data_IF_829070760515
#
_entry.id   IF_829070760515
#
_cell.length_a   1.000
_cell.length_b   1.000
_cell.length_c   1.000
_cell.angle_alpha   90.00
_cell.angle_beta   90.00
_cell.angle_gamma   90.00
#
_symmetry.space_group_name_H-M   'P 1'
#
loop_
_entity.id
_entity.type
_entity.pdbx_description
1 polymer ?
#
# COMPACT_ATOMS: atom_id res chain seq x y z
N UNK A 1 23.38 -0.73 33.38
CA UNK A 1 24.29 -0.28 33.48
C UNK A 1 25.47 -0.16 34.64
N UNK A 2 26.41 -1.10 34.01
CA UNK A 2 27.80 -1.39 35.06
C UNK A 2 28.54 -0.34 34.58
N UNK A 3 28.57 0.73 35.94
CA UNK A 3 29.72 1.82 35.86
C UNK A 3 31.32 1.17 36.27
N UNK A 4 32.02 1.29 35.20
CA UNK A 4 33.92 0.32 35.41
C UNK A 4 34.25 1.99 36.55
N UNK A 5 34.68 1.67 37.67
CA UNK A 5 35.03 2.34 38.52
C UNK A 5 36.54 2.39 38.29
N UNK A 6 37.23 3.38 37.83
CA UNK A 6 38.35 3.97 37.65
C UNK A 6 39.17 4.55 38.10
N UNK A 7 39.74 4.48 39.22
CA UNK A 7 40.65 5.12 40.06
C UNK A 7 41.70 5.58 39.32
N UNK A 8 41.75 7.03 38.98
CA UNK A 8 42.79 7.63 38.29
C UNK A 8 43.88 8.19 39.22
N UNK A 9 45.21 7.61 39.27
CA UNK A 9 46.14 8.30 39.63
C UNK A 9 46.83 9.22 38.17
N UNK A 10 46.72 10.50 38.82
CA UNK A 10 47.64 11.59 38.07
C UNK A 10 48.97 10.98 38.80
N UNK A 11 50.74 10.42 38.58
CA UNK A 11 51.55 10.49 38.38
C UNK A 11 52.19 10.70 37.25
N UNK A 12 53.01 12.52 37.09
CA UNK A 12 53.73 12.82 35.25
C UNK A 12 54.42 11.73 34.58
N UNK A 13 54.34 12.66 33.44
CA UNK A 13 55.02 12.08 32.16
C UNK A 13 54.97 10.52 31.45
N UNK A 14 54.55 11.27 30.37
CA UNK A 14 54.57 10.28 28.62
C UNK A 14 53.92 9.30 29.02
N UNK A 15 53.01 8.98 28.98
CA UNK A 15 51.96 8.13 28.51
C UNK A 15 52.65 7.31 26.92
N UNK A 16 53.35 5.70 27.82
CA UNK A 16 53.33 5.01 26.54
C UNK A 16 52.70 3.97 26.17
N UNK A 17 52.11 4.27 24.77
CA UNK A 17 50.96 3.26 23.97
C UNK A 17 51.86 2.00 24.87
N UNK A 18 50.97 1.26 25.47
CA UNK A 18 50.80 0.15 26.15
C UNK A 18 49.73 -0.82 25.22
N UNK A 19 50.26 -1.73 24.07
CA UNK A 19 49.79 -2.29 22.97
C UNK A 19 48.54 -2.71 23.01
N UNK A 20 47.17 -1.86 22.59
CA UNK A 20 46.26 -2.98 22.85
C UNK A 20 45.72 -3.70 21.86
N UNK A 21 46.71 -4.53 21.60
CA UNK A 21 46.19 -5.84 20.73
C UNK A 21 44.95 -6.70 21.29
N UNK A 22 43.96 -6.95 20.71
CA UNK A 22 43.11 -7.85 20.69
C UNK A 22 41.66 -7.46 20.76
N UNK A 23 41.19 -5.90 21.65
CA UNK A 23 40.10 -5.58 21.91
C UNK A 23 39.59 -4.83 20.78
N UNK A 24 39.82 -4.95 19.87
CA UNK A 24 39.18 -3.25 18.43
C UNK A 24 38.52 -4.41 17.53
N UNK A 25 38.99 -5.84 16.94
CA UNK A 25 38.56 -6.33 15.84
C UNK A 25 37.42 -6.82 16.40
N UNK A 26 36.58 -6.93 17.20
CA UNK A 26 35.69 -7.27 17.48
C UNK A 26 34.21 -6.32 17.13
N UNK A 27 34.59 -5.20 16.92
CA UNK A 27 33.91 -4.16 16.50
C UNK A 27 33.27 -3.88 15.40
N UNK A 28 34.49 -3.97 14.35
CA UNK A 28 33.98 -3.58 12.84
C UNK A 28 33.37 -5.12 12.27
N UNK A 29 33.98 -5.96 12.84
CA UNK A 29 32.90 -7.46 12.10
C UNK A 29 31.47 -7.43 12.82
N UNK A 30 31.48 -7.27 14.02
CA UNK A 30 30.32 -7.23 14.17
C UNK A 30 28.89 -6.54 13.66
N UNK A 31 29.66 -5.20 13.50
CA UNK A 31 29.46 -3.89 12.81
C UNK A 31 28.53 -4.39 11.38
N UNK A 32 29.67 -5.16 10.42
CA UNK A 32 29.48 -5.48 8.97
C UNK A 32 28.16 -6.61 9.23
N UNK A 33 28.04 -7.20 9.98
CA UNK A 33 27.32 -8.04 10.03
C UNK A 33 25.54 -7.53 10.55
N UNK A 34 25.97 -6.66 11.45
CA UNK A 34 24.55 -5.87 11.72
C UNK A 34 24.49 -4.57 10.22
N UNK A 35 25.21 -4.46 9.80
CA UNK A 35 24.85 -3.39 8.22
C UNK A 35 24.42 -4.51 7.23
N UNK A 36 24.91 -5.36 6.89
CA UNK A 36 24.13 -6.82 6.38
C UNK A 36 22.84 -7.27 6.57
N UNK A 37 22.30 -7.59 7.70
CA UNK A 37 21.30 -7.38 7.87
C UNK A 37 20.31 -6.31 7.94
N UNK A 38 20.50 -5.36 8.09
CA UNK A 38 19.93 -4.31 7.73
C UNK A 38 19.65 -4.04 6.61
N UNK A 39 20.63 -4.22 5.54
CA UNK A 39 20.92 -3.51 4.25
C UNK A 39 20.04 -5.13 3.61
N UNK A 40 19.92 -6.33 3.58
CA UNK A 40 18.90 -7.09 3.54
C UNK A 40 17.67 -6.95 3.53
N UNK A 41 17.08 -6.64 5.11
CA UNK A 41 15.83 -5.89 5.11
C UNK A 41 15.62 -4.65 4.47
N UNK A 42 16.13 -3.87 4.13
CA UNK A 42 16.05 -2.40 3.49
C UNK A 42 15.85 -3.08 2.31
N UNK A 43 16.99 -3.75 1.60
CA UNK A 43 16.47 -4.47 0.04
C UNK A 43 15.13 -5.62 0.27
N UNK A 44 14.95 -5.74 0.65
CA UNK A 44 13.78 -6.76 0.95
C UNK A 44 12.45 -5.88 1.07
N UNK A 45 12.15 -4.89 1.81
CA UNK A 45 10.96 -3.93 1.95
C UNK A 45 11.07 -2.71 0.72
N UNK A 46 12.16 -2.75 0.02
CA UNK A 46 11.93 -1.89 -1.46
C UNK A 46 11.61 -2.80 -2.27
N UNK A 47 12.08 -3.79 -2.29
CA UNK A 47 11.39 -5.18 -3.63
C UNK A 47 9.49 -5.13 -3.34
N UNK A 48 9.11 -5.29 -1.78
CA UNK A 48 8.03 -5.64 -1.61
C UNK A 48 7.56 -4.39 -1.73
N UNK A 49 8.32 -2.94 -1.51
CA UNK A 49 7.01 -1.67 -1.81
C UNK A 49 7.23 -1.79 -3.25
N UNK A 50 8.03 -2.06 -4.28
CA UNK A 50 8.24 -2.12 -5.63
C UNK A 50 6.85 -2.76 -6.16
N UNK A 51 7.04 -4.63 -5.65
CA UNK A 51 5.52 -4.99 -6.09
C UNK A 51 4.70 -4.62 -5.79
N UNK A 52 4.39 -3.82 -4.80
CA UNK A 52 3.05 -3.52 -3.88
C UNK A 52 3.32 -1.83 -4.74
N UNK A 53 3.39 -1.14 -5.17
CA UNK A 53 3.60 0.06 -6.21
C UNK A 53 3.11 -0.51 -7.70
N UNK A 54 3.73 -1.34 -7.99
CA UNK A 54 3.02 -2.14 -9.47
C UNK A 54 1.94 -3.15 -9.02
N UNK A 55 1.91 -3.83 -8.91
CA UNK A 55 0.03 -4.35 -8.31
C UNK A 55 -0.44 -3.13 -8.05
N UNK A 56 -0.50 -2.26 -7.02
CA UNK A 56 -1.26 -1.23 -7.53
C UNK A 56 -1.33 -0.34 -8.86
N UNK A 57 -0.65 0.04 -9.55
CA UNK A 57 -0.79 0.90 -10.97
C UNK A 57 -1.38 -0.38 -11.79
N UNK A 58 -1.21 -1.62 -11.57
CA UNK A 58 -1.97 -2.65 -12.60
C UNK A 58 -3.78 -2.35 -12.00
N UNK A 59 -4.38 -2.76 -11.08
CA UNK A 59 -4.91 -2.43 -10.35
C UNK A 59 -5.83 -1.10 -11.40
N UNK A 60 -5.02 0.23 -10.91
CA UNK A 60 -5.73 1.58 -11.15
C UNK A 60 -5.45 1.12 -13.00
N UNK A 61 -5.05 0.91 -13.88
CA UNK A 61 -5.12 0.64 -14.64
C UNK A 61 -6.30 -0.44 -15.31
N UNK A 62 -6.57 -1.29 -14.89
CA UNK A 62 -7.77 -2.14 -14.56
C UNK A 62 -9.19 -1.32 -14.38
N UNK A 63 -9.08 -0.34 -13.48
CA UNK A 63 -10.44 0.40 -13.23
C UNK A 63 -10.61 1.51 -14.24
N UNK A 64 -9.27 2.55 -14.76
CA UNK A 64 -9.41 3.52 -16.01
C UNK A 64 -9.57 2.64 -17.45
N UNK A 65 -9.28 1.47 -17.45
CA UNK A 65 -9.61 0.56 -18.57
C UNK A 65 -11.55 0.63 -18.61
N UNK A 66 -12.00 -0.22 -17.25
CA UNK A 66 -13.08 -0.34 -17.59
C UNK A 66 -13.96 1.02 -17.05
N UNK A 67 -14.16 2.08 -16.52
CA UNK A 67 -14.12 3.36 -16.81
C UNK A 67 -14.39 3.86 -18.24
N UNK A 68 -12.94 3.55 -18.72
CA UNK A 68 -13.21 4.54 -19.93
C UNK A 68 -14.09 3.40 -21.28
N UNK A 69 -14.05 2.12 -20.96
CA UNK A 69 -15.04 0.97 -21.75
C UNK A 69 -16.50 1.43 -21.90
N UNK A 70 -16.33 1.63 -20.61
CA UNK A 70 -18.29 2.23 -20.07
C UNK A 70 -18.79 3.73 -20.15
N UNK A 71 -17.17 4.65 -20.75
CA UNK A 71 -17.87 6.19 -21.58
C UNK A 71 -18.03 7.09 -20.13
N UNK A 72 -17.40 6.59 -19.01
CA UNK A 72 -17.25 7.45 -17.96
C UNK A 72 -15.78 8.41 -18.01
N UNK A 73 -16.37 9.33 -17.31
CA UNK A 73 -15.14 10.16 -17.76
C UNK A 73 -13.51 10.03 -17.10
N UNK A 74 -13.06 10.26 -17.37
CA UNK A 74 -11.28 9.58 -16.29
C UNK A 74 -10.36 10.27 -15.95
N UNK A 75 -10.27 11.68 -16.61
CA UNK A 75 -9.34 12.96 -16.12
C UNK A 75 -9.49 12.84 -14.53
N UNK A 76 -10.19 12.86 -13.26
CA UNK A 76 -9.74 12.50 -12.39
C UNK A 76 -9.29 11.35 -11.84
N UNK A 77 -9.81 10.37 -12.42
CA UNK A 77 -9.94 8.87 -10.94
C UNK A 77 -10.58 8.50 -10.01
N UNK A 78 -11.97 9.89 -10.13
CA UNK A 78 -12.64 9.70 -8.93
C UNK A 78 -13.52 8.55 -9.31
N UNK A 79 -13.57 7.28 -8.70
CA UNK A 79 -14.48 6.38 -8.80
C UNK A 79 -16.14 6.76 -8.43
N UNK A 80 -16.27 7.61 -7.62
CA UNK A 80 -17.36 8.23 -7.35
C UNK A 80 -18.27 9.48 -8.47
N UNK A 81 -17.64 9.25 -10.14
CA UNK A 81 -18.07 10.21 -10.81
C UNK A 81 -19.10 9.46 -11.27
N UNK A 82 -20.42 10.10 -11.48
CA UNK A 82 -21.64 9.46 -12.23
C UNK A 82 -21.24 9.66 -13.42
N UNK A 83 -21.84 8.89 -14.21
CA UNK A 83 -21.90 8.78 -15.53
C UNK A 83 -23.60 9.21 -15.40
N UNK A 84 -23.28 10.70 -16.73
CA UNK A 84 -25.42 11.70 -17.48
C UNK A 84 -25.03 10.96 -18.22
N UNK A 85 -26.96 10.14 -18.23
CA UNK A 85 -27.00 9.54 -19.77
C UNK A 85 -28.00 10.27 -19.69
N UNK A 86 -28.57 10.10 -20.93
CA UNK A 86 -30.11 10.56 -22.01
C UNK A 86 -30.35 12.07 -21.03
N UNK A 87 -30.15 12.92 -21.75
CA UNK A 87 -30.23 14.04 -21.60
C UNK A 87 -29.85 14.61 -20.02
N UNK A 88 -29.07 14.02 -19.41
CA UNK A 88 -28.57 14.66 -18.10
C UNK A 88 -29.62 13.91 -16.97
N UNK A 89 -30.78 13.23 -17.48
CA UNK A 89 -32.08 12.87 -16.42
C UNK A 89 -31.19 11.37 -15.55
N UNK A 90 -30.43 10.39 -16.06
CA UNK A 90 -30.06 9.50 -15.70
C UNK A 90 -28.58 9.76 -14.95
N UNK A 91 -28.26 9.38 -14.07
CA UNK A 91 -27.20 9.31 -13.12
C UNK A 91 -26.78 7.40 -12.37
N UNK A 92 -25.70 7.07 -12.98
CA UNK A 92 -24.81 6.05 -12.86
C UNK A 92 -23.79 5.76 -12.33
N UNK A 93 -23.28 5.12 -11.35
CA UNK A 93 -22.40 5.14 -11.13
C UNK A 93 -21.12 3.95 -11.13
N UNK A 94 -20.09 3.99 -11.44
CA UNK A 94 -18.93 2.50 -11.72
C UNK A 94 -19.43 1.11 -11.09
N UNK A 95 -20.06 1.66 -9.47
CA UNK A 95 -20.24 0.32 -8.89
C UNK A 95 -21.38 -0.19 -9.49
N UNK A 96 -22.72 0.19 -9.52
CA UNK A 96 -23.85 0.02 -10.53
C UNK A 96 -23.54 -0.55 -11.36
N UNK A 97 -22.50 -0.33 -12.23
CA UNK A 97 -22.23 -1.13 -13.28
C UNK A 97 -21.97 -2.49 -13.50
N UNK A 98 -20.78 -2.37 -12.22
CA UNK A 98 -20.05 -3.75 -12.10
C UNK A 98 -20.96 -4.59 -11.09
N UNK A 99 -21.89 -4.25 -10.24
CA UNK A 99 -22.77 -4.72 -9.80
C UNK A 99 -24.04 -5.43 -11.23
N UNK A 100 -23.87 -4.48 -11.45
CA UNK A 100 -25.18 -5.49 -12.98
C UNK A 100 -24.52 -6.43 -13.88
N UNK A 101 -23.11 -5.94 -13.94
CA UNK A 101 -22.69 -6.94 -14.60
C UNK A 101 -21.99 -8.22 -14.29
N UNK A 102 -22.35 -8.27 -12.50
CA UNK A 102 -21.51 -9.28 -11.26
C UNK A 102 -20.24 -9.50 -12.07
N UNK A 103 -19.74 -8.30 -11.53
CA UNK A 103 -18.20 -8.67 -12.07
C UNK A 103 -17.46 -7.98 -10.69
N UNK A 104 -17.55 -9.84 -10.04
CA UNK A 104 -16.63 -9.37 -8.18
C UNK A 104 -15.65 -8.69 -8.24
N UNK A 105 -14.61 -9.00 -8.74
CA UNK A 105 -13.49 -8.66 -9.12
C UNK A 105 -13.44 -7.02 -9.19
N UNK A 106 -14.28 -6.28 -10.27
CA UNK A 106 -14.50 -5.00 -10.12
C UNK A 106 -14.70 -4.08 -9.02
N UNK A 107 -15.67 -4.53 -8.71
CA UNK A 107 -16.61 -4.53 -7.44
C UNK A 107 -15.94 -4.21 -6.26
N UNK A 108 -14.79 -5.43 -5.85
CA UNK A 108 -13.73 -5.56 -5.27
C UNK A 108 -12.62 -4.09 -5.12
N UNK A 109 -12.49 -3.87 -6.70
CA UNK A 109 -11.28 -2.83 -6.82
C UNK A 109 -11.96 -1.70 -6.73
N UNK A 110 -13.44 -1.55 -7.31
CA UNK A 110 -13.45 0.33 -6.86
C UNK A 110 -13.75 0.50 -5.52
N UNK A 111 -14.30 -0.52 -4.34
CA UNK A 111 -14.30 -0.74 -3.12
C UNK A 111 -13.13 -0.46 -2.70
N UNK A 112 -12.02 -1.12 -3.05
CA UNK A 112 -10.75 -0.76 -2.91
C UNK A 112 -9.56 0.66 -2.84
N UNK A 113 -10.65 1.37 -4.09
CA UNK A 113 -10.27 2.86 -4.27
C UNK A 113 -10.64 3.88 -3.73
N UNK A 114 -11.94 3.56 -2.65
CA UNK A 114 -12.77 4.06 -2.09
C UNK A 114 -14.07 4.71 -3.28
N UNK A 115 -14.61 3.69 -4.02
CA UNK A 115 -16.24 3.32 -4.05
C UNK A 115 -17.50 3.67 -3.32
N UNK A 116 -18.21 4.38 -2.69
CA UNK A 116 -19.55 4.63 -2.11
C UNK A 116 -20.43 3.45 -2.32
N UNK A 117 -20.54 2.35 -1.43
CA UNK A 117 -21.48 1.09 -1.60
C UNK A 117 -22.84 1.43 -1.42
N UNK A 118 -23.29 2.54 -0.74
CA UNK A 118 -24.20 3.34 -0.09
C UNK A 118 -25.09 4.35 -1.32
N UNK A 119 -23.90 4.65 -2.11
CA UNK A 119 -24.03 5.86 -3.46
C UNK A 119 -25.79 5.01 -4.35
N UNK A 120 -26.81 6.13 -4.17
CA UNK A 120 -27.41 5.55 -4.51
C UNK A 120 -27.83 6.17 -6.51
N UNK A 121 -28.55 5.66 -7.25
CA UNK A 121 -28.54 5.95 -8.59
C UNK A 121 -29.78 7.05 -8.77
N UNK A 122 -29.91 7.57 -9.97
CA UNK A 122 -31.32 8.48 -10.49
C UNK A 122 -33.01 7.84 -10.02
N UNK A 123 -32.89 6.24 -10.03
CA UNK A 123 -33.75 6.10 -9.67
C UNK A 123 -34.03 5.00 -7.80
N UNK A 124 -33.12 5.61 -7.46
CA UNK A 124 -33.00 5.73 -5.72
C UNK A 124 -32.29 4.15 -5.42
N UNK A 125 -31.81 3.18 -6.26
CA UNK A 125 -31.18 1.88 -6.40
C UNK A 125 -30.17 1.79 -5.83
N UNK A 126 -29.49 0.95 -5.34
CA UNK A 126 -28.33 1.04 -4.59
C UNK A 126 -27.36 0.09 -5.73
N UNK A 127 -26.25 -0.32 -5.45
CA UNK A 127 -25.20 -1.22 -6.11
C UNK A 127 -25.69 -3.22 -6.06
N UNK A 128 -25.98 -2.77 -4.60
CA UNK A 128 -26.81 -4.16 -4.30
C UNK A 128 -27.69 -4.75 -4.93
N UNK A 129 -29.03 -3.72 -5.03
CA UNK A 129 -30.47 -3.67 -5.72
C UNK A 129 -29.99 -4.25 -6.90
N UNK A 130 -29.04 -4.30 -7.02
CA UNK A 130 -28.87 -4.50 -8.61
C UNK A 130 -28.52 -6.04 -9.10
N UNK A 131 -27.25 -6.60 -8.03
CA UNK A 131 -27.09 -7.99 -7.67
C UNK A 131 -28.10 -9.21 -7.78
N UNK A 132 -29.12 -8.66 -7.52
CA UNK A 132 -30.34 -9.86 -7.76
C UNK A 132 -30.40 -10.59 -6.35
N UNK A 133 -31.02 -11.64 -6.49
CA UNK A 133 -31.33 -12.78 -5.17
C UNK A 133 -29.89 -13.19 -5.64
N UNK A 134 -29.27 -13.57 -4.37
CA UNK A 134 -28.42 -14.40 -3.95
C UNK A 134 -29.30 -15.49 -3.78
N UNK A 135 -29.48 -16.30 -5.06
CA UNK A 135 -30.24 -18.01 -4.97
C UNK A 135 -29.18 -18.37 -3.73
N UNK A 136 -29.83 -18.70 -2.59
CA UNK A 136 -28.93 -19.52 -1.90
C UNK A 136 -29.39 -20.99 -2.67
N UNK A 137 -28.21 -21.28 -2.66
CA UNK A 137 -28.14 -22.72 -3.56
C UNK A 137 -28.09 -23.45 -2.25
N UNK A 138 -29.25 -24.19 -1.24
CA UNK A 138 -29.24 -25.02 -0.50
C UNK A 138 -28.59 -26.56 -1.04
#
# INVERSE_FOLDING_TARGET
MALCSHSFHQRGGRCKVLEEDETVQCSAERLAGWKWKQEQERSRRSHQIHIQQSNLQKAKTEVHDFLQGHGIPTDSFDVNVAKKSCFGLCRTYPLHIAAKERDWHMVRLLLFFGADPAQRDSRGRTPYDYMGPLIRAD
#
